data_IF_301268985681
#
_entry.id   IF_301268985681
#
_cell.length_a   1.000
_cell.length_b   1.000
_cell.length_c   1.000
_cell.angle_alpha   90.00
_cell.angle_beta   90.00
_cell.angle_gamma   90.00
#
_symmetry.space_group_name_H-M   'P 1'
#
loop_
_entity.id
_entity.type
_entity.pdbx_description
1 polymer ?
#
# COMPACT_ATOMS: atom_id res chain seq x y z
N UNK A 1 21.24 -0.72 15.06
CA UNK A 1 21.78 -1.30 14.20
C UNK A 1 20.61 -1.35 13.15
N UNK A 2 20.20 -1.23 11.89
CA UNK A 2 19.07 -1.44 11.91
C UNK A 2 19.49 -3.06 11.50
N UNK A 3 18.06 -3.71 11.14
CA UNK A 3 18.23 -5.36 10.63
C UNK A 3 18.32 -5.64 9.52
N UNK A 4 18.69 -6.22 8.57
CA UNK A 4 18.69 -6.50 6.94
C UNK A 4 17.19 -6.67 6.36
N UNK A 5 17.00 -5.90 5.67
CA UNK A 5 15.85 -6.16 4.58
C UNK A 5 15.86 -6.73 3.44
N UNK A 6 15.09 -7.29 2.81
CA UNK A 6 15.47 -8.31 1.78
C UNK A 6 14.41 -6.57 0.90
N UNK A 7 13.27 -6.02 1.22
CA UNK A 7 12.66 -4.75 0.56
C UNK A 7 12.44 -3.80 1.14
N UNK A 8 12.98 -2.33 0.35
CA UNK A 8 12.66 -1.22 1.49
C UNK A 8 11.61 -0.53 0.32
N UNK A 9 10.66 -0.41 0.80
CA UNK A 9 9.62 1.00 0.25
C UNK A 9 9.16 1.72 0.83
N UNK A 10 9.54 2.80 -0.06
CA UNK A 10 9.85 4.28 -0.17
C UNK A 10 8.31 4.86 -0.54
N UNK A 11 7.68 5.60 0.94
CA UNK A 11 6.23 5.90 0.80
C UNK A 11 4.88 5.15 1.05
N UNK A 12 4.42 5.67 2.46
CA UNK A 12 2.81 4.90 2.81
C UNK A 12 2.02 5.09 2.05
N UNK A 13 1.45 5.60 0.84
CA UNK A 13 0.46 5.64 0.36
C UNK A 13 0.23 4.24 -0.59
N UNK A 14 -1.07 4.52 -0.89
CA UNK A 14 -2.18 3.53 -1.67
C UNK A 14 -1.25 2.25 -2.36
N UNK A 15 -0.22 2.64 -3.29
CA UNK A 15 0.86 1.19 -3.91
C UNK A 15 1.86 1.10 -2.69
N UNK A 16 2.23 1.91 -1.74
CA UNK A 16 3.43 1.32 -1.01
C UNK A 16 3.03 0.64 0.12
N UNK A 17 1.47 0.84 0.73
CA UNK A 17 1.03 -0.20 1.72
C UNK A 17 0.64 -1.54 0.64
N UNK A 18 0.39 -1.80 -0.56
CA UNK A 18 0.36 -2.50 -1.67
C UNK A 18 1.56 -3.56 -1.59
N UNK A 19 2.77 -2.89 -1.94
CA UNK A 19 3.78 -3.08 -2.37
C UNK A 19 4.80 -3.93 -1.05
N UNK A 20 3.92 -3.02 0.18
CA UNK A 20 4.64 -3.59 1.01
C UNK A 20 3.98 -4.98 1.57
N UNK A 21 2.84 -5.05 1.50
CA UNK A 21 1.97 -6.43 1.87
C UNK A 21 2.42 -7.61 0.89
N UNK A 22 2.56 -7.08 -0.36
CA UNK A 22 2.93 -7.94 -1.26
C UNK A 22 4.11 -9.01 -1.15
N UNK A 23 5.19 -7.83 -0.95
CA UNK A 23 6.30 -8.26 -0.58
C UNK A 23 6.62 -9.29 0.75
N UNK A 24 5.84 -9.07 1.95
CA UNK A 24 5.86 -9.51 3.32
C UNK A 24 5.00 -11.11 2.64
N UNK A 25 4.08 -10.63 2.38
CA UNK A 25 3.42 -11.50 1.85
C UNK A 25 3.92 -12.90 1.39
N UNK A 26 4.93 -12.66 0.40
CA UNK A 26 5.89 -13.78 -0.23
C UNK A 26 7.08 -14.06 0.92
N UNK A 27 7.16 -13.36 2.00
CA UNK A 27 8.59 -13.92 3.15
C UNK A 27 9.02 -12.66 3.13
N UNK A 28 9.25 -11.86 2.39
CA UNK A 28 10.98 -10.97 2.50
C UNK A 28 10.73 -9.73 3.92
N UNK A 29 11.64 -9.83 4.39
CA UNK A 29 11.26 -8.53 5.50
C UNK A 29 11.25 -7.37 4.70
N UNK A 30 10.44 -6.68 4.95
CA UNK A 30 9.94 -5.23 4.60
C UNK A 30 10.29 -3.98 5.58
N UNK A 31 11.28 -2.93 5.11
CA UNK A 31 11.13 -1.84 5.83
C UNK A 31 9.89 -0.62 4.75
N UNK A 32 8.90 -0.45 5.53
CA UNK A 32 7.87 0.85 5.08
C UNK A 32 8.48 1.77 5.81
N UNK A 33 9.00 2.83 4.72
CA UNK A 33 9.16 4.16 4.85
C UNK A 33 8.40 5.48 4.87
N UNK A 34 8.27 5.89 5.65
CA UNK A 34 7.08 7.00 5.19
C UNK A 34 7.96 8.39 5.83
N UNK A 35 7.13 9.97 5.12
CA UNK A 35 7.32 10.82 6.25
C UNK A 35 6.19 11.17 6.98
N UNK A 36 5.28 10.88 6.95
CA UNK A 36 4.44 10.74 8.39
C UNK A 36 3.68 9.59 8.31
N UNK A 37 3.80 8.98 9.47
CA UNK A 37 2.94 7.70 10.08
C UNK A 37 1.55 7.97 10.70
N UNK A 38 0.94 8.98 10.82
CA UNK A 38 -0.63 9.58 10.37
C UNK A 38 -1.29 9.59 9.31
N UNK A 39 -0.72 9.51 8.26
CA UNK A 39 -1.36 9.54 6.49
C UNK A 39 -1.05 8.04 6.02
N UNK A 40 -0.89 7.21 6.63
CA UNK A 40 -0.80 5.78 5.57
C UNK A 40 -1.78 5.83 4.87
N UNK A 41 -2.23 5.39 3.93
CA UNK A 41 -3.10 5.07 2.90
C UNK A 41 -4.01 6.16 2.90
N UNK A 42 -3.54 7.09 3.39
CA UNK A 42 -4.54 8.96 3.25
C UNK A 42 -5.22 8.81 2.18
N UNK A 43 -6.82 8.34 1.57
CA UNK A 43 -7.61 8.90 0.68
C UNK A 43 -7.52 10.74 0.67
N UNK A 44 -6.96 11.36 -0.10
CA UNK A 44 -6.56 12.73 -0.72
C UNK A 44 -7.37 12.83 -1.74
N UNK A 45 -7.66 12.57 -2.16
CA UNK A 45 -9.10 12.75 -3.24
C UNK A 45 -10.42 12.40 -2.78
N UNK A 46 -10.87 12.16 -4.06
CA UNK A 46 -12.87 11.46 -3.26
C UNK A 46 -12.08 10.16 -2.29
N UNK A 47 -13.41 10.14 -1.73
CA UNK A 47 -13.39 8.75 -0.20
C UNK A 47 -14.11 7.73 -0.92
N UNK A 48 -13.64 7.05 -2.53
CA UNK A 48 -14.34 6.13 -3.31
C UNK A 48 -13.54 5.35 -3.91
N UNK A 49 -13.30 4.03 -3.98
CA UNK A 49 -12.40 2.87 -4.10
C UNK A 49 -13.57 2.69 -5.57
N UNK A 50 -12.47 2.02 -6.60
CA UNK A 50 -12.78 1.15 -7.86
C UNK A 50 -13.44 2.53 -9.04
N UNK A 51 -14.75 2.05 -9.75
CA UNK A 51 -15.46 2.59 -10.77
C UNK A 51 -15.19 1.79 -11.96
N UNK A 52 -15.48 2.80 -12.94
CA UNK A 52 -14.81 2.44 -14.22
C UNK A 52 -13.75 1.99 -14.60
N UNK A 53 -13.05 1.09 -15.26
CA UNK A 53 -11.66 0.73 -14.95
C UNK A 53 -11.00 0.45 -13.68
N UNK A 54 -11.43 1.13 -12.90
CA UNK A 54 -10.85 1.18 -11.42
C UNK A 54 -11.06 -0.27 -10.66
N UNK A 55 -12.03 -0.51 -10.95
CA UNK A 55 -13.50 -1.23 -10.08
C UNK A 55 -12.64 -2.66 -10.49
N UNK A 56 -12.33 -2.99 -11.62
CA UNK A 56 -11.75 -4.07 -12.43
C UNK A 56 -9.99 -4.10 -11.94
N UNK A 57 -9.17 -3.25 -11.48
CA UNK A 57 -8.40 -2.82 -11.36
C UNK A 57 -7.93 -3.93 -9.48
N UNK A 58 -9.12 -3.26 -8.85
CA UNK A 58 -9.02 -3.44 -7.77
C UNK A 58 -9.07 -4.72 -7.18
N UNK A 59 -10.07 -5.67 -8.38
CA UNK A 59 -10.60 -7.21 -8.46
C UNK A 59 -9.78 -7.76 -8.59
N UNK A 60 -8.24 -7.47 -9.19
CA UNK A 60 -7.20 -8.07 -10.01
C UNK A 60 -6.08 -7.96 -8.85
N UNK A 61 -6.00 -6.82 -7.82
CA UNK A 61 -5.44 -6.28 -6.71
C UNK A 61 -5.64 -7.94 -5.89
N UNK A 62 -6.97 -7.41 -5.91
CA UNK A 62 -7.32 -8.58 -4.39
C UNK A 62 -7.17 -10.03 -4.91
N UNK A 63 -7.47 -10.71 -6.43
CA UNK A 63 -7.40 -12.23 -7.01
C UNK A 63 -5.60 -12.36 -7.01
N UNK A 64 -4.79 -11.30 -6.67
CA UNK A 64 -3.42 -11.58 -6.72
C UNK A 64 -2.98 -11.60 -4.74
N UNK A 65 -3.99 -11.48 -4.24
CA UNK A 65 -3.98 -11.47 -2.56
C UNK A 65 -3.48 -9.95 -1.98
N UNK A 66 -3.54 -8.94 -2.75
CA UNK A 66 -3.90 -8.04 -2.57
C UNK A 66 -4.35 -6.89 -1.57
N UNK A 67 -4.42 -6.16 -0.73
CA UNK A 67 -5.05 -6.04 0.41
C UNK A 67 -6.66 -4.37 -0.02
N UNK A 68 -6.22 -3.72 -1.35
CA UNK A 68 -6.79 -2.72 -1.33
C UNK A 68 -8.58 -2.89 -1.62
N UNK A 69 -8.54 -4.46 -2.05
CA UNK A 69 -10.73 -4.56 -2.16
C UNK A 69 -10.58 -5.13 -0.63
N UNK A 70 -9.70 -5.38 0.07
CA UNK A 70 -10.24 -6.28 1.70
C UNK A 70 -10.63 -4.87 2.37
N UNK A 71 -9.37 -3.96 2.30
CA UNK A 71 -10.11 -2.90 2.97
C UNK A 71 -11.41 -1.78 2.69
N UNK A 72 -11.27 -2.00 1.56
CA UNK A 72 -12.67 -1.34 0.79
C UNK A 72 -14.10 -1.77 1.41
N UNK A 73 -13.71 -2.73 1.24
CA UNK A 73 -15.40 -4.28 1.86
C UNK A 73 -15.24 -3.58 3.72
N UNK A 74 -14.29 -3.73 3.87
CA UNK A 74 -14.64 -2.74 5.91
C UNK A 74 -14.86 -1.72 5.87
N UNK A 75 -14.58 -1.21 4.70
CA UNK A 75 -14.53 0.49 5.37
C UNK A 75 -15.66 1.41 4.18
N UNK A 76 -16.44 0.45 3.40
CA UNK A 76 -17.36 1.06 2.96
C UNK A 76 -18.84 1.16 3.50
N UNK A 77 -19.15 2.62 3.30
CA UNK A 77 -20.76 3.41 3.47
C UNK A 77 -21.45 2.91 2.40
N UNK A 78 -21.00 2.88 1.02
CA UNK A 78 -22.33 2.81 0.23
C UNK A 78 -21.57 1.78 -1.17
N UNK A 79 -22.19 0.90 -1.61
CA UNK A 79 -21.56 -0.17 -2.97
C UNK A 79 -22.25 0.43 -4.26
N UNK A 80 -21.92 0.30 -5.40
CA UNK A 80 -22.77 0.53 -6.28
C UNK A 80 -22.14 -0.48 -7.13
N UNK A 81 -22.92 -1.19 -7.83
CA UNK A 81 -22.16 -1.78 -9.29
C UNK A 81 -22.67 -1.03 -10.57
N UNK A 82 -21.68 0.03 -10.93
CA UNK A 82 -22.18 0.64 -12.41
C UNK A 82 -22.04 -0.24 -13.75
N UNK A 83 -22.43 0.46 -14.51
CA UNK A 83 -23.34 0.06 -15.85
C UNK A 83 -23.94 -1.18 -15.91
N UNK A 84 -24.81 -1.60 -14.93
CA UNK A 84 -25.66 -2.82 -15.08
C UNK A 84 -26.22 -3.16 -16.24
N UNK A 85 -26.73 -2.10 -16.77
CA UNK A 85 -27.47 -2.50 -17.82
C UNK A 85 -27.09 -2.97 -19.10
N UNK A 86 -25.74 -2.79 -19.58
CA UNK A 86 -24.98 -3.04 -20.55
C UNK A 86 -24.50 -4.32 -20.28
N UNK A 87 -24.19 -5.08 -19.68
CA UNK A 87 -24.26 -6.81 -19.73
C UNK A 87 -22.81 -6.49 -18.81
N UNK A 88 -22.65 -8.25 -18.44
CA UNK A 88 -21.14 -8.33 -17.34
C UNK A 88 -20.40 -7.91 -17.55
N UNK A 89 -19.61 -7.97 -19.20
CA UNK A 89 -18.65 -7.74 -19.52
C UNK A 89 -18.22 -5.83 -19.20
N UNK A 90 -19.34 -4.82 -18.27
CA UNK A 90 -18.98 -3.64 -18.80
C UNK A 90 -19.26 -3.20 -17.35
N UNK A 91 -19.95 -4.03 -16.49
CA UNK A 91 -20.01 -4.32 -14.85
C UNK A 91 -18.53 -3.73 -14.42
N UNK A 92 -18.89 -2.50 -13.36
CA UNK A 92 -17.41 -2.23 -12.80
C UNK A 92 -17.99 -1.80 -11.27
N UNK A 93 -17.06 -2.31 -9.85
CA UNK A 93 -17.62 -2.18 -8.85
C UNK A 93 -17.40 -0.91 -8.47
N UNK A 94 -17.74 0.09 -7.55
CA UNK A 94 -17.20 1.42 -6.96
C UNK A 94 -17.84 1.33 -5.45
N UNK A 95 -16.96 1.54 -4.48
CA UNK A 95 -17.77 1.34 -3.02
C UNK A 95 -16.90 3.15 -2.98
N UNK A 96 -17.97 3.50 -1.64
CA UNK A 96 -17.44 5.51 -1.36
C UNK A 96 -17.17 4.40 0.63
N UNK A 97 -15.79 4.82 0.63
CA UNK A 97 -15.51 4.54 2.08
C UNK A 97 -15.32 6.00 3.11
N UNK A 98 -15.43 5.34 4.41
CA UNK A 98 -14.82 6.33 5.53
C UNK A 98 -13.27 6.52 5.49
N UNK A 99 -13.29 7.98 4.98
CA UNK A 99 -11.88 8.19 5.13
C UNK A 99 -10.93 7.76 6.23
N UNK A 100 -11.42 7.98 7.52
CA UNK A 100 -10.62 7.62 8.49
C UNK A 100 -10.90 6.16 8.97
N UNK A 101 -11.78 5.55 8.63
CA UNK A 101 -11.46 4.09 9.33
C UNK A 101 -11.04 3.13 7.98
N UNK A 102 -10.71 3.60 6.66
CA UNK A 102 -9.92 2.70 5.37
C UNK A 102 -8.48 3.31 6.30
N UNK A 103 -7.91 4.69 6.64
CA UNK A 103 -6.65 4.51 6.67
C UNK A 103 -6.20 3.98 7.95
N UNK A 104 -7.22 4.00 8.83
CA UNK A 104 -6.80 3.02 10.30
C UNK A 104 -6.89 1.82 9.84
N UNK A 105 -8.08 0.96 9.13
CA UNK A 105 -8.14 -0.19 8.76
C UNK A 105 -6.68 -1.06 7.81
N UNK A 106 -5.97 -0.04 6.67
CA UNK A 106 -5.33 -0.29 6.22
C UNK A 106 -3.49 -0.50 6.79
N UNK A 107 -3.73 0.62 8.07
CA UNK A 107 -2.61 0.49 9.33
C UNK A 107 -2.90 -0.18 10.24
N UNK A 108 -3.94 -1.16 10.59
CA UNK A 108 -4.20 -2.10 11.15
C UNK A 108 -3.81 -3.93 10.62
N UNK A 109 -4.26 -3.87 9.51
CA UNK A 109 -3.33 -4.52 8.41
C UNK A 109 -1.98 -4.71 8.47
N UNK A 110 -1.14 -3.59 8.43
CA UNK A 110 0.27 -3.57 8.02
C UNK A 110 0.50 -3.86 9.26
N UNK A 111 0.48 -3.42 10.22
CA UNK A 111 0.75 -3.33 11.87
C UNK A 111 0.92 -5.01 12.35
N UNK A 112 -0.47 -5.66 12.40
CA UNK A 112 -0.62 -7.28 11.41
C UNK A 112 0.44 -8.54 11.31
N UNK A 113 0.82 -7.46 10.46
CA UNK A 113 2.53 -8.24 9.07
C UNK A 113 3.78 -8.19 9.90
N UNK A 114 4.25 -9.26 10.38
CA UNK A 114 5.16 -9.43 11.44
C UNK A 114 6.32 -9.14 10.81
N UNK A 115 6.25 -9.67 9.11
CA UNK A 115 7.40 -9.00 8.11
C UNK A 115 7.77 -7.35 7.63
N UNK A 116 6.57 -6.51 8.32
CA UNK A 116 6.55 -5.26 7.93
C UNK A 116 7.15 -4.46 8.77
N UNK A 117 8.26 -3.70 9.25
CA UNK A 117 8.65 -2.70 10.08
C UNK A 117 8.38 -1.45 9.40
N UNK A 118 7.65 -0.20 10.12
CA UNK A 118 7.86 0.81 10.27
C UNK A 118 9.15 1.74 10.31
N UNK A 119 9.37 3.24 9.39
CA UNK A 119 10.46 4.16 9.64
C UNK A 119 9.75 5.29 9.55
N UNK A 120 9.82 5.72 10.08
CA UNK A 120 9.01 7.42 10.18
C UNK A 120 10.46 8.32 9.77
N UNK A 121 10.75 8.94 8.51
CA UNK A 121 11.18 9.55 7.74
C UNK A 121 11.28 9.68 6.02
N UNK A 122 12.20 10.58 6.27
CA UNK A 122 12.59 11.58 4.91
C UNK A 122 13.70 10.54 3.98
N UNK A 123 13.50 9.67 3.35
CA UNK A 123 14.39 9.59 2.15
C UNK A 123 15.23 10.39 1.54
N UNK A 124 16.17 10.37 1.10
CA UNK A 124 16.78 11.28 0.25
C UNK A 124 17.75 10.88 -0.71
N UNK A 125 18.38 9.78 -0.79
CA UNK A 125 19.37 8.55 -1.85
C UNK A 125 18.67 7.02 -1.73
N UNK A 126 19.52 6.46 -2.78
CA UNK A 126 19.23 5.18 -3.03
C UNK A 126 20.85 4.96 -3.16
N UNK A 127 21.24 3.82 -2.17
CA UNK A 127 22.71 3.53 -2.37
C UNK A 127 23.15 2.85 -2.98
N UNK A 128 23.47 2.75 -4.32
CA UNK A 128 23.84 1.77 -6.09
C UNK A 128 25.33 1.64 -5.44
N UNK A 129 25.60 -0.03 -5.49
CA UNK A 129 27.17 -0.91 -5.62
C UNK A 129 27.58 -1.53 -6.64
N UNK A 130 27.82 -1.44 -7.52
CA UNK A 130 28.35 -2.16 -8.58
C UNK A 130 27.03 -1.96 -9.52
N UNK A 131 26.37 -1.58 -9.60
CA UNK A 131 25.26 -0.98 -10.69
C UNK A 131 24.10 -1.93 -10.11
N UNK A 132 23.82 -2.13 -8.78
CA UNK A 132 22.95 -2.67 -8.27
C UNK A 132 22.28 -2.05 -6.71
N UNK A 133 20.93 -1.58 -6.51
CA UNK A 133 20.45 -0.91 -5.66
C UNK A 133 20.73 -1.85 -4.21
N UNK A 134 21.56 -0.98 -3.25
CA UNK A 134 21.67 -1.77 -1.84
C UNK A 134 21.11 -1.15 -0.61
N UNK A 135 20.36 -0.46 -0.78
CA UNK A 135 19.39 0.69 0.26
C UNK A 135 19.09 1.98 -0.30
N UNK A 136 18.53 2.42 1.03
CA UNK A 136 18.59 3.94 0.83
C UNK A 136 19.21 4.89 2.31
N UNK A 137 19.29 6.22 1.99
CA UNK A 137 19.96 7.26 2.46
C UNK A 137 18.32 8.03 2.99
N UNK A 138 18.78 8.13 3.97
CA UNK A 138 17.57 8.75 5.20
C UNK A 138 18.35 10.21 5.00
N UNK A 139 17.06 11.45 5.90
CA UNK A 139 17.22 12.74 5.85
C UNK A 139 18.54 13.67 7.16
N UNK A 140 18.51 12.53 8.03
CA UNK A 140 19.35 12.26 8.76
C UNK A 140 20.51 11.79 9.03
N UNK A 141 20.81 11.34 7.28
CA UNK A 141 22.33 11.01 7.27
C UNK A 141 22.44 9.41 7.55
N UNK A 142 20.79 8.17 8.21
CA UNK A 142 21.54 6.95 7.98
C UNK A 142 21.40 6.02 7.20
N UNK A 143 21.99 5.06 6.71
CA UNK A 143 22.13 4.42 5.52
C UNK A 143 21.64 3.11 6.05
N UNK A 144 20.31 2.84 5.64
CA UNK A 144 19.59 1.35 5.38
C UNK A 144 19.72 0.31 4.30
N UNK A 145 20.54 -0.89 4.85
CA UNK A 145 20.79 -1.82 3.50
C UNK A 145 19.82 -3.04 3.31
N UNK A 146 19.78 -2.75 1.92
CA UNK A 146 18.89 -4.24 1.42
C UNK A 146 19.46 -4.88 0.23
N UNK A 147 18.62 -5.89 0.28
CA UNK A 147 20.02 -7.45 -0.31
C UNK A 147 19.89 -7.15 -1.75
#
# INVERSE_FOLDING_TARGET
MFPKYDVIVVGAGHSGCEAAVAAANMGSKVLLVTMNMQTIAQMSCNPAMGGVAKGQIVREVDALNGYSGIVTDHTMVQFRMLNRSKGPAMWSPRAQSDRMLFAAKWRELLEANPNIDFWQEMVTGIIVKGGRVRGVRTGLGLEIESE
#
